data_IF_858871492436
#
_entry.id   IF_858871492436
#
_cell.length_a   1.000
_cell.length_b   1.000
_cell.length_c   1.000
_cell.angle_alpha   90.00
_cell.angle_beta   90.00
_cell.angle_gamma   90.00
#
_symmetry.space_group_name_H-M   'P 1'
#
loop_
_entity.id
_entity.type
_entity.pdbx_description
1 polymer ?
#
# COMPACT_ATOMS: atom_id res chain seq x y z
N UNK A 1 23.56 -3.69 20.74
CA UNK A 1 22.48 -4.46 19.75
C UNK A 1 21.36 -3.69 19.57
N UNK A 2 21.47 -3.10 18.11
CA UNK A 2 20.35 -2.33 17.58
C UNK A 2 18.92 -2.81 17.83
N UNK A 3 17.66 -2.10 18.02
CA UNK A 3 16.63 -2.94 18.00
C UNK A 3 16.05 -3.05 16.84
N UNK A 4 14.90 -3.81 16.65
CA UNK A 4 14.88 -4.69 15.30
C UNK A 4 13.90 -3.08 14.77
N UNK A 5 14.40 -2.99 13.37
CA UNK A 5 13.40 -1.37 13.21
C UNK A 5 11.88 -2.01 12.47
N UNK A 6 10.93 -1.56 12.70
CA UNK A 6 9.80 -1.72 12.58
C UNK A 6 9.53 -2.65 11.13
N UNK A 7 8.91 -3.46 10.96
CA UNK A 7 8.87 -4.35 10.05
C UNK A 7 8.19 -3.75 8.71
N UNK A 8 8.30 -3.02 7.75
CA UNK A 8 7.27 -2.76 6.81
C UNK A 8 5.81 -2.94 6.75
N UNK A 9 4.91 -2.67 6.34
CA UNK A 9 3.17 -3.60 6.43
C UNK A 9 3.52 -3.74 4.78
N UNK A 10 3.15 -5.54 5.38
CA UNK A 10 2.95 -6.53 3.90
C UNK A 10 2.23 -5.53 3.17
N UNK A 11 0.98 -5.81 3.84
CA UNK A 11 -0.04 -5.30 3.30
C UNK A 11 0.19 -4.23 2.20
N UNK A 12 0.54 -3.21 3.02
CA UNK A 12 0.65 -1.45 2.25
C UNK A 12 1.61 -2.16 0.98
N UNK A 13 2.52 -2.73 1.11
CA UNK A 13 3.92 -3.07 -0.21
C UNK A 13 2.80 -3.61 -0.87
N UNK A 14 2.32 -4.51 -0.73
CA UNK A 14 1.34 -5.67 -1.96
C UNK A 14 0.59 -4.45 -2.48
N UNK A 15 0.14 -3.41 -1.56
CA UNK A 15 -1.22 -2.18 -2.90
C UNK A 15 0.09 -1.50 -3.52
N UNK A 16 1.01 -0.71 -2.71
CA UNK A 16 2.42 -0.23 -3.48
C UNK A 16 2.45 -0.78 -5.07
N UNK A 17 3.16 -2.27 -4.79
CA UNK A 17 3.48 -3.15 -6.02
C UNK A 17 1.89 -3.06 -7.22
N UNK A 18 1.03 -3.38 -6.83
CA UNK A 18 -0.48 -3.94 -7.34
C UNK A 18 -0.69 -2.28 -8.13
N UNK A 19 -0.17 -1.27 -7.49
CA UNK A 19 -0.15 0.52 -8.51
C UNK A 19 0.41 0.09 -9.09
N UNK A 20 1.87 0.29 -9.16
CA UNK A 20 2.95 0.22 -9.82
C UNK A 20 2.75 -0.77 -11.25
N UNK A 21 2.47 -2.14 -10.89
CA UNK A 21 1.74 -3.23 -11.69
C UNK A 21 0.72 -2.33 -13.04
N UNK A 22 -0.44 -2.30 -12.18
CA UNK A 22 -1.66 -1.79 -13.13
C UNK A 22 -1.26 -0.15 -13.49
N UNK A 23 -0.12 0.12 -13.20
CA UNK A 23 0.07 1.81 -13.91
C UNK A 23 0.82 1.37 -15.05
N UNK A 24 1.96 0.22 -15.04
CA UNK A 24 2.62 -0.19 -16.16
C UNK A 24 1.70 -1.03 -17.30
N UNK A 25 0.34 -1.86 -16.84
CA UNK A 25 -0.62 -2.10 -17.62
C UNK A 25 -1.72 -1.25 -18.30
N UNK A 26 -1.50 -0.01 -18.16
CA UNK A 26 -2.19 1.15 -18.15
C UNK A 26 -3.88 0.98 -17.81
N UNK A 27 -3.74 0.35 -17.18
CA UNK A 27 -5.78 0.26 -16.01
C UNK A 27 -5.30 0.80 -14.73
N UNK A 28 -6.06 1.98 -15.09
CA UNK A 28 -6.63 3.37 -14.31
C UNK A 28 -7.20 3.05 -13.45
N UNK A 29 -8.01 2.02 -13.76
CA UNK A 29 -9.40 1.76 -12.27
C UNK A 29 -8.55 0.81 -11.48
N UNK A 30 -7.58 -0.05 -11.68
CA UNK A 30 -6.81 -0.71 -10.84
C UNK A 30 -5.60 0.32 -10.37
N UNK A 31 -5.16 1.16 -10.89
CA UNK A 31 -4.42 1.69 -10.00
C UNK A 31 -4.78 2.93 -8.91
N UNK A 32 -6.36 3.25 -9.61
CA UNK A 32 -7.15 4.09 -8.31
C UNK A 32 -7.58 2.77 -7.40
N UNK A 33 -7.87 2.02 -7.57
CA UNK A 33 -8.54 0.74 -6.50
C UNK A 33 -7.30 0.56 -5.46
N UNK A 34 -5.90 0.32 -5.91
CA UNK A 34 -4.87 0.11 -5.28
C UNK A 34 -4.69 1.46 -4.23
N UNK A 35 -5.04 2.75 -4.84
CA UNK A 35 -4.46 3.90 -3.72
C UNK A 35 -5.41 3.64 -2.36
N UNK A 36 -6.92 3.67 -3.30
CA UNK A 36 -7.50 3.70 -1.56
C UNK A 36 -7.76 2.73 -0.86
N UNK A 37 -7.83 1.06 -1.56
CA UNK A 37 -7.35 0.75 -0.38
C UNK A 37 -5.92 0.23 0.72
N UNK A 38 -5.25 0.87 -0.09
CA UNK A 38 -4.05 1.45 0.84
C UNK A 38 -4.28 2.49 1.77
N UNK A 39 -4.93 3.73 1.07
CA UNK A 39 -5.59 4.63 2.02
C UNK A 39 -6.21 3.95 3.48
N UNK A 40 -7.53 3.02 2.79
CA UNK A 40 -8.25 2.67 3.88
C UNK A 40 -7.74 1.61 4.91
N UNK A 41 -6.65 1.06 4.63
CA UNK A 41 -5.89 0.26 5.46
C UNK A 41 -4.82 1.07 6.52
N UNK A 42 -4.27 1.96 5.79
CA UNK A 42 -3.44 2.94 6.87
C UNK A 42 -4.30 3.54 7.69
N UNK A 43 -5.52 4.10 7.41
CA UNK A 43 -6.24 4.45 8.38
C UNK A 43 -6.97 3.55 9.46
N UNK A 44 -6.95 2.14 9.12
CA UNK A 44 -7.73 0.84 10.10
C UNK A 44 -6.50 0.94 10.61
N UNK A 45 -5.30 0.19 10.47
CA UNK A 45 -4.47 -0.80 10.82
C UNK A 45 -2.93 -0.08 11.45
N UNK A 46 -2.65 1.48 10.87
CA UNK A 46 -1.63 2.74 11.02
C UNK A 46 -2.35 4.15 11.77
N UNK A 47 -3.25 3.74 11.72
CA UNK A 47 -3.98 4.87 12.60
C UNK A 47 -3.76 6.37 12.10
N UNK A 48 -3.49 6.73 11.65
CA UNK A 48 -2.87 7.52 10.58
C UNK A 48 -4.24 8.82 9.80
N UNK A 49 -4.45 9.58 10.43
CA UNK A 49 -5.65 10.32 9.94
C UNK A 49 -5.48 10.97 7.73
#
# INVERSE_FOLDING_TARGET
MSAPEPEPCRTCQEFDLEEAVARSEGDGSRETDCRVLRGRHVAAEHGEP
#
